data_IF_320833334611
#
_entry.id   IF_320833334611
#
_cell.length_a   1.000
_cell.length_b   1.000
_cell.length_c   1.000
_cell.angle_alpha   90.00
_cell.angle_beta   90.00
_cell.angle_gamma   90.00
#
_symmetry.space_group_name_H-M   'P 1'
#
loop_
_entity.id
_entity.type
_entity.pdbx_description
1 polymer ?
#
# COMPACT_ATOMS: atom_id res chain seq x y z
N UNK A 1 5.45 10.88 -18.13
CA UNK A 1 4.90 11.07 -18.93
C UNK A 1 3.88 10.27 -19.70
N UNK A 2 4.07 8.97 -19.99
CA UNK A 2 3.20 8.14 -20.62
C UNK A 2 1.90 8.01 -19.58
N UNK A 3 2.33 7.62 -18.21
CA UNK A 3 1.20 7.45 -17.84
C UNK A 3 -0.13 8.27 -17.25
N UNK A 4 0.33 9.13 -17.46
CA UNK A 4 -0.44 10.42 -17.40
C UNK A 4 -1.14 10.60 -18.84
N UNK A 5 -0.70 10.09 -19.63
CA UNK A 5 -1.19 10.40 -20.90
C UNK A 5 -2.08 9.19 -20.83
N UNK A 6 -1.60 8.17 -20.17
CA UNK A 6 -2.87 7.00 -20.36
C UNK A 6 -3.74 7.33 -19.81
N UNK A 7 -3.26 8.12 -18.43
CA UNK A 7 -4.70 8.34 -17.09
C UNK A 7 -6.02 9.29 -18.28
N UNK A 8 -5.04 10.57 -19.12
CA UNK A 8 -5.83 11.65 -19.66
C UNK A 8 -6.62 10.72 -20.64
N UNK A 9 -6.37 9.77 -21.23
CA UNK A 9 -7.05 9.29 -22.34
C UNK A 9 -7.75 8.26 -22.07
N UNK A 10 -8.05 7.51 -21.03
CA UNK A 10 -9.12 6.68 -20.29
C UNK A 10 -9.91 7.72 -19.69
N UNK A 11 -9.63 9.18 -19.13
CA UNK A 11 -10.51 9.85 -18.35
C UNK A 11 -11.08 10.80 -19.97
N UNK A 12 -10.85 11.06 -20.53
CA UNK A 12 -11.16 11.53 -22.12
C UNK A 12 -12.38 10.41 -22.56
N UNK A 13 -12.26 9.49 -22.80
CA UNK A 13 -12.59 8.43 -23.32
C UNK A 13 -14.03 7.96 -22.10
N UNK A 14 -13.46 7.48 -21.11
CA UNK A 14 -15.23 6.70 -20.33
C UNK A 14 -15.73 7.97 -19.74
N UNK A 15 -15.19 9.35 -19.40
CA UNK A 15 -15.76 9.91 -18.71
C UNK A 15 -15.96 10.09 -17.06
N UNK A 16 -15.95 11.33 -16.40
CA UNK A 16 -15.99 11.20 -14.40
C UNK A 16 -16.73 10.52 -14.39
N UNK A 17 -18.05 10.43 -14.78
CA UNK A 17 -19.33 10.38 -14.35
C UNK A 17 -19.40 8.50 -15.07
N UNK A 18 -18.98 8.07 -15.58
CA UNK A 18 -19.09 6.76 -15.44
C UNK A 18 -18.39 6.01 -15.05
N UNK A 19 -17.34 6.64 -13.98
CA UNK A 19 -16.36 5.85 -12.95
C UNK A 19 -16.69 6.19 -11.69
N UNK A 20 -17.21 7.32 -11.54
CA UNK A 20 -18.26 7.64 -10.57
C UNK A 20 -19.41 6.69 -10.35
N UNK A 21 -20.12 6.14 -11.37
CA UNK A 21 -21.64 5.42 -11.30
C UNK A 21 -20.73 3.98 -10.93
N UNK A 22 -19.62 3.65 -12.17
CA UNK A 22 -18.91 2.38 -11.45
C UNK A 22 -18.68 1.68 -9.98
N UNK A 23 -18.13 2.93 -9.65
CA UNK A 23 -17.78 2.90 -8.47
C UNK A 23 -18.64 3.03 -7.47
N UNK A 24 -19.76 3.38 -7.37
CA UNK A 24 -20.74 3.59 -6.66
C UNK A 24 -21.70 2.26 -7.01
N UNK A 25 -22.16 1.30 -7.72
CA UNK A 25 -22.08 0.09 -8.22
C UNK A 25 -21.47 -1.04 -6.93
N UNK A 26 -20.07 -0.76 -7.41
CA UNK A 26 -19.14 -1.82 -6.23
C UNK A 26 -19.84 -2.72 -5.55
N UNK A 27 -20.16 -4.07 -5.08
CA UNK A 27 -20.25 -4.97 -4.17
C UNK A 27 -19.61 -4.85 -3.29
N UNK A 28 -20.37 -3.80 -1.98
CA UNK A 28 -19.71 -3.18 -0.53
C UNK A 28 -19.12 -4.79 -0.03
N UNK A 29 -19.66 -5.62 -0.11
CA UNK A 29 -18.83 -6.81 0.82
C UNK A 29 -17.51 -7.49 -0.25
N UNK A 30 -17.53 -6.98 -1.44
CA UNK A 30 -16.22 -7.41 -2.34
C UNK A 30 -15.57 -6.56 -2.08
N UNK A 31 -15.74 -5.29 -1.79
CA UNK A 31 -15.07 -4.24 -0.98
C UNK A 31 -14.03 -4.15 0.25
N UNK A 32 -14.93 -4.96 1.15
CA UNK A 32 -14.85 -5.38 2.27
C UNK A 32 -14.25 -6.39 2.83
N UNK A 33 -14.20 -7.33 1.88
CA UNK A 33 -13.00 -8.61 1.83
C UNK A 33 -11.86 -8.38 0.62
N UNK A 34 -11.88 -6.97 -0.19
CA UNK A 34 -10.41 -6.78 -0.43
C UNK A 34 -10.09 -5.90 1.14
N UNK A 35 -10.41 -4.99 1.32
CA UNK A 35 -10.19 -4.65 2.51
C UNK A 35 -9.35 -5.47 3.53
N UNK A 36 -9.96 -6.43 4.24
CA UNK A 36 -9.48 -7.52 4.65
C UNK A 36 -7.94 -8.14 4.21
N UNK A 37 -8.42 -8.27 3.31
CA UNK A 37 -7.34 -9.29 2.20
C UNK A 37 -5.99 -8.41 2.61
N UNK A 38 -6.20 -6.98 2.36
CA UNK A 38 -4.87 -6.14 1.97
C UNK A 38 -4.73 -5.98 3.45
N UNK A 39 -5.54 -5.82 4.71
CA UNK A 39 -5.07 -6.22 6.16
C UNK A 39 -4.34 -7.29 5.88
N UNK A 40 -4.66 -8.18 5.71
CA UNK A 40 -3.45 -9.77 5.96
C UNK A 40 -2.62 -9.48 5.30
N UNK A 41 -2.01 -8.99 3.88
CA UNK A 41 -1.36 -8.99 3.17
C UNK A 41 -0.13 -7.88 3.78
N UNK A 42 -0.35 -6.91 4.32
CA UNK A 42 0.38 -6.13 5.15
C UNK A 42 1.17 -6.78 6.85
N UNK A 43 0.32 -7.97 7.51
CA UNK A 43 0.83 -8.59 8.52
C UNK A 43 1.73 -9.49 7.72
N UNK A 44 1.55 -10.26 6.51
CA UNK A 44 2.59 -11.41 6.23
C UNK A 44 3.68 -10.17 5.50
N UNK A 45 3.83 -9.37 5.18
CA UNK A 45 4.82 -7.89 4.66
C UNK A 45 5.56 -7.64 5.84
N UNK A 46 4.99 -7.57 7.00
CA UNK A 46 5.49 -7.72 8.02
C UNK A 46 6.28 -8.68 8.81
N UNK A 47 5.40 -9.73 8.95
CA UNK A 47 6.42 -10.85 9.10
C UNK A 47 7.42 -11.03 8.42
N UNK A 48 7.34 -10.90 6.78
CA UNK A 48 8.52 -11.18 6.28
C UNK A 48 9.59 -10.39 6.00
N UNK A 49 9.56 -9.07 6.92
CA UNK A 49 10.37 -8.21 7.11
C UNK A 49 11.23 -8.23 7.98
N UNK A 50 10.63 -8.66 9.13
CA UNK A 50 11.30 -9.39 10.63
C UNK A 50 11.74 -11.06 10.65
N UNK A 51 11.23 -11.43 9.21
CA UNK A 51 12.54 -12.56 8.93
C UNK A 51 13.72 -12.02 8.24
N UNK A 52 13.79 -11.28 7.48
CA UNK A 52 15.58 -10.83 6.81
C UNK A 52 16.06 -10.67 8.03
N UNK A 53 15.77 -9.60 9.47
CA UNK A 53 16.41 -9.11 10.00
C UNK A 53 16.97 -10.48 11.02
N UNK A 54 18.52 -10.42 11.68
CA UNK A 54 19.34 -10.88 12.64
C UNK A 54 18.61 -11.37 14.07
N UNK A 55 18.43 -12.49 14.92
CA UNK A 55 17.62 -12.58 15.16
C UNK A 55 17.86 -12.02 16.48
N UNK A 56 19.13 -11.30 16.81
CA UNK A 56 19.63 -10.61 17.61
C UNK A 56 19.00 -9.15 17.83
N UNK A 57 18.51 -8.83 17.05
CA UNK A 57 18.02 -7.24 16.74
C UNK A 57 16.24 -7.28 15.90
N UNK A 58 15.26 -8.63 16.00
CA UNK A 58 14.15 -8.56 15.90
C UNK A 58 13.56 -7.99 16.86
N UNK A 59 12.36 -7.27 16.11
CA UNK A 59 11.19 -6.83 17.37
C UNK A 59 10.20 -7.56 17.51
N UNK A 60 9.63 -7.69 18.09
CA UNK A 60 8.24 -8.41 18.54
C UNK A 60 7.38 -7.91 17.64
N UNK A 61 6.27 -9.14 16.95
CA UNK A 61 5.31 -8.45 15.66
C UNK A 61 4.42 -7.12 16.16
N UNK A 62 4.28 -7.40 17.48
CA UNK A 62 3.00 -6.16 17.51
C UNK A 62 4.17 -4.84 17.42
N UNK A 63 5.29 -4.45 18.52
CA UNK A 63 5.90 -3.37 18.07
C UNK A 63 6.15 -3.05 16.51
N UNK A 64 6.54 -4.32 15.73
CA UNK A 64 6.80 -3.96 14.35
C UNK A 64 6.29 -3.79 13.72
N UNK A 65 5.04 -3.91 13.64
CA UNK A 65 3.85 -3.68 12.77
C UNK A 65 3.78 -1.98 12.72
N UNK A 66 3.51 -1.03 13.39
CA UNK A 66 3.18 0.15 13.01
C UNK A 66 4.63 0.88 12.57
N UNK A 67 5.62 0.11 12.85
CA UNK A 67 6.87 0.98 12.30
C UNK A 67 6.66 0.58 10.71
N UNK A 68 6.69 -0.82 10.19
CA UNK A 68 6.22 -1.37 9.16
C UNK A 68 5.26 -0.45 8.40
N UNK A 69 4.58 -0.18 8.83
CA UNK A 69 3.05 0.21 8.05
C UNK A 69 3.70 1.79 8.01
N UNK A 70 4.34 2.71 8.93
CA UNK A 70 4.71 3.94 8.61
C UNK A 70 5.88 3.88 7.01
N UNK A 71 6.49 2.72 7.75
CA UNK A 71 7.58 2.60 5.98
C UNK A 71 6.31 2.58 4.76
N UNK A 72 5.29 1.63 5.16
CA UNK A 72 5.00 1.95 4.11
C UNK A 72 4.23 2.73 3.15
N UNK A 73 3.99 3.55 4.25
CA UNK A 73 2.84 4.90 4.37
C UNK A 73 3.66 5.69 3.07
N UNK A 74 4.83 5.64 3.78
CA UNK A 74 6.36 6.81 3.48
C UNK A 74 6.67 6.47 1.95
N UNK A 75 6.36 5.04 1.98
CA UNK A 75 7.30 4.90 0.30
C UNK A 75 5.51 5.30 -0.63
N UNK A 76 4.67 5.01 -0.49
CA UNK A 76 3.39 5.35 -1.20
C UNK A 76 3.17 6.71 -1.54
N UNK A 77 3.65 7.90 -0.34
CA UNK A 77 3.55 9.51 -0.66
C UNK A 77 4.82 9.52 -1.65
N UNK A 78 5.81 9.16 -1.37
CA UNK A 78 7.17 9.18 -1.99
C UNK A 78 6.75 9.11 -3.60
N UNK A 79 7.10 10.07 -4.51
CA UNK A 79 7.41 9.54 -6.15
C UNK A 79 8.68 9.07 -5.88
N UNK A 80 9.08 8.42 -6.13
CA UNK A 80 10.49 7.38 -6.70
C UNK A 80 10.52 6.23 -6.52
N UNK A 81 11.39 5.11 -6.60
CA UNK A 81 11.51 3.93 -6.55
C UNK A 81 11.66 3.26 -4.87
N UNK A 82 10.33 3.66 -3.75
CA UNK A 82 10.33 3.08 -3.15
C UNK A 82 11.35 3.16 -1.72
N UNK A 83 12.16 4.37 -1.91
CA UNK A 83 13.29 4.56 -1.22
C UNK A 83 12.83 5.01 0.50
N UNK A 84 12.06 6.12 -0.24
CA UNK A 84 11.74 6.71 1.12
C UNK A 84 11.28 5.54 2.73
N UNK A 85 10.54 4.66 2.50
CA UNK A 85 10.02 3.57 3.64
C UNK A 85 11.35 3.05 4.61
N UNK A 86 12.68 2.95 3.15
CA UNK A 86 13.43 2.28 4.15
C UNK A 86 14.42 3.53 5.21
N UNK A 87 14.56 4.11 5.29
CA UNK A 87 15.37 5.15 6.36
C UNK A 87 13.98 4.85 7.60
N UNK A 88 12.73 5.17 7.47
CA UNK A 88 11.69 5.08 8.75
C UNK A 88 11.83 3.83 9.63
N UNK A 89 11.93 2.78 8.58
CA UNK A 89 12.29 1.87 9.33
C UNK A 89 13.66 0.91 9.60
N UNK A 90 14.55 1.99 9.59
CA UNK A 90 16.32 1.21 10.12
C UNK A 90 16.09 3.09 11.44
N UNK A 91 15.62 3.56 11.63
CA UNK A 91 15.51 4.76 12.22
C UNK A 91 14.62 4.13 13.59
N UNK A 92 13.47 3.57 13.51
CA UNK A 92 12.31 3.01 14.68
C UNK A 92 12.35 1.42 14.54
#
# INVERSE_FOLDING_TARGET
>A
VAVVGLLYLVLRRIGFRSILEAISGADRRAIAAAALLQLAVFMLWCLRWLQVMRPENRPGFFPALPIYMAGVFVNTITPGARVGGEPVRAYY
#
